data_IF_579098981302
#
_entry.id   IF_579098981302
#
_cell.length_a   1.000
_cell.length_b   1.000
_cell.length_c   1.000
_cell.angle_alpha   90.00
_cell.angle_beta   90.00
_cell.angle_gamma   90.00
#
_symmetry.space_group_name_H-M   'P 1'
#
loop_
_entity.id
_entity.type
_entity.pdbx_description
1 polymer ?
#
# COMPACT_ATOMS: atom_id res chain seq x y z
N UNK A 1 17.45 43.78 38.19
CA UNK A 1 16.36 42.63 37.88
C UNK A 1 17.00 41.51 38.60
N UNK A 2 16.54 40.55 39.38
CA UNK A 2 16.95 39.75 40.36
C UNK A 2 16.62 38.32 39.49
N UNK A 3 18.08 37.56 39.18
CA UNK A 3 17.66 36.45 38.67
C UNK A 3 16.76 35.22 39.09
N UNK A 4 15.97 34.80 38.87
CA UNK A 4 15.37 33.10 38.71
C UNK A 4 15.72 32.28 39.35
N UNK A 5 14.74 31.84 40.34
CA UNK A 5 15.22 30.36 41.14
C UNK A 5 14.38 29.34 39.71
N UNK A 6 15.29 28.64 39.71
CA UNK A 6 14.70 27.36 38.85
C UNK A 6 15.48 26.35 40.51
N UNK A 7 14.84 24.95 40.98
CA UNK A 7 13.49 24.60 40.01
C UNK A 7 13.98 23.02 40.73
N UNK A 8 13.14 22.68 41.91
CA UNK A 8 13.17 21.09 41.52
C UNK A 8 14.14 20.28 42.19
N UNK A 9 14.01 19.10 43.22
CA UNK A 9 14.62 18.24 43.80
C UNK A 9 13.87 17.20 43.13
N UNK A 10 14.95 16.36 42.28
CA UNK A 10 14.71 15.12 41.79
C UNK A 10 14.90 14.42 42.94
N UNK A 11 13.51 13.48 43.85
CA UNK A 11 13.81 12.33 44.96
C UNK A 11 14.88 11.41 44.20
N UNK A 12 16.00 10.65 44.80
CA UNK A 12 16.11 9.46 44.27
C UNK A 12 15.81 8.67 45.36
N UNK A 13 14.51 7.78 44.41
CA UNK A 13 14.06 6.50 44.89
C UNK A 13 15.04 5.20 44.60
N UNK A 14 15.82 4.48 44.98
CA UNK A 14 16.40 3.26 44.43
C UNK A 14 15.59 2.59 43.77
N UNK A 15 15.89 1.79 42.61
CA UNK A 15 15.31 0.58 41.32
C UNK A 15 14.91 -0.34 42.71
N UNK A 16 13.88 -1.12 42.76
CA UNK A 16 13.47 -2.12 43.61
C UNK A 16 14.10 -2.95 42.33
N UNK A 17 14.77 -3.83 43.63
CA UNK A 17 15.30 -5.14 43.01
C UNK A 17 14.19 -5.96 43.04
N UNK A 18 14.09 -6.41 41.50
CA UNK A 18 13.39 -7.94 40.87
C UNK A 18 13.91 -9.16 41.24
N UNK A 19 13.49 -10.00 41.95
CA UNK A 19 13.62 -11.39 41.99
C UNK A 19 14.34 -11.65 40.82
N UNK A 20 15.53 -12.69 39.90
CA UNK A 20 15.75 -13.20 39.15
C UNK A 20 14.49 -14.19 38.66
N UNK A 21 13.73 -13.98 37.82
CA UNK A 21 12.53 -14.19 37.02
C UNK A 21 13.05 -15.99 36.46
N UNK A 22 12.65 -16.98 36.81
CA UNK A 22 12.62 -18.02 35.96
C UNK A 22 12.83 -18.03 34.48
N UNK A 23 13.33 -18.69 33.61
CA UNK A 23 13.57 -18.29 32.61
C UNK A 23 12.36 -18.07 31.90
N UNK A 24 11.99 -17.25 31.46
CA UNK A 24 9.84 -16.97 31.14
C UNK A 24 9.57 -17.87 29.73
N UNK A 25 10.84 -18.53 29.07
CA UNK A 25 10.27 -19.53 28.23
C UNK A 25 10.36 -20.89 28.79
N UNK A 26 11.47 -21.31 29.69
CA UNK A 26 11.10 -22.44 30.21
C UNK A 26 9.94 -22.91 31.40
N UNK A 27 9.66 -21.50 31.76
CA UNK A 27 8.33 -21.37 32.23
C UNK A 27 6.88 -21.91 31.67
N UNK A 28 7.24 -21.57 30.10
CA UNK A 28 6.04 -21.28 29.00
C UNK A 28 6.23 -23.23 28.44
N UNK A 29 7.29 -23.98 28.15
CA UNK A 29 7.53 -25.37 28.10
C UNK A 29 6.83 -26.58 29.16
N UNK A 30 7.40 -25.73 30.34
CA UNK A 30 6.80 -26.60 31.24
C UNK A 30 5.09 -26.77 31.02
N UNK A 31 4.67 -25.65 31.26
CA UNK A 31 3.05 -25.28 30.78
C UNK A 31 2.49 -26.14 30.06
N UNK A 32 3.21 -25.98 28.77
CA UNK A 32 2.91 -26.88 27.33
C UNK A 32 3.14 -28.21 27.68
N UNK A 33 3.78 -28.88 28.15
CA UNK A 33 4.34 -30.43 29.29
C UNK A 33 2.91 -30.50 30.00
N UNK A 34 2.53 -29.66 31.12
CA UNK A 34 1.64 -30.10 31.76
C UNK A 34 -0.16 -29.90 30.69
N UNK A 35 -0.07 -29.59 29.92
CA UNK A 35 -1.50 -29.06 29.05
C UNK A 35 -1.49 -30.21 28.05
N UNK A 36 -0.17 -30.75 27.24
CA UNK A 36 0.17 -31.99 26.29
C UNK A 36 0.49 -32.95 26.48
N UNK A 37 1.17 -32.85 27.93
CA UNK A 37 1.95 -34.36 27.53
C UNK A 37 3.69 -34.34 27.26
N UNK A 38 4.27 -34.68 27.76
CA UNK A 38 5.84 -34.58 27.21
C UNK A 38 6.35 -35.10 25.71
N UNK A 39 5.56 -36.23 25.91
CA UNK A 39 6.15 -36.57 24.61
C UNK A 39 5.32 -36.33 23.17
N UNK A 40 4.00 -35.72 23.26
CA UNK A 40 3.44 -35.00 22.09
C UNK A 40 3.75 -33.93 21.87
N UNK A 41 4.21 -32.78 23.15
CA UNK A 41 5.12 -31.71 23.12
C UNK A 41 6.56 -31.83 22.37
N UNK A 42 7.20 -33.61 22.53
CA UNK A 42 8.11 -33.85 21.46
C UNK A 42 8.45 -34.18 20.17
N UNK A 43 6.44 -34.66 19.83
CA UNK A 43 6.34 -34.93 18.78
C UNK A 43 6.22 -34.10 17.56
N UNK A 44 5.17 -32.72 18.42
CA UNK A 44 5.18 -31.89 17.72
C UNK A 44 6.23 -30.84 17.32
N UNK A 45 7.14 -31.08 18.58
CA UNK A 45 8.48 -30.27 17.63
C UNK A 45 9.33 -30.84 16.92
N UNK A 46 9.61 -32.40 16.72
CA UNK A 46 9.94 -33.23 15.56
C UNK A 46 9.89 -32.98 14.37
N UNK A 47 8.05 -32.93 14.57
CA UNK A 47 7.25 -32.13 13.41
C UNK A 47 7.62 -31.46 12.53
N UNK A 48 7.30 -30.18 13.38
CA UNK A 48 8.09 -28.52 13.18
C UNK A 48 9.17 -28.51 12.63
N UNK A 49 10.48 -29.47 13.42
CA UNK A 49 11.51 -28.91 12.66
C UNK A 49 11.82 -29.92 11.47
N UNK A 50 10.84 -30.80 10.77
CA UNK A 50 11.04 -31.29 9.98
C UNK A 50 10.63 -30.43 8.63
N UNK A 51 10.05 -29.10 8.83
CA UNK A 51 9.29 -28.64 8.28
C UNK A 51 9.74 -27.43 7.45
N UNK A 52 9.58 -26.48 5.80
CA UNK A 52 10.39 -25.87 5.29
C UNK A 52 9.74 -24.65 5.53
N UNK A 53 9.77 -24.24 7.16
CA UNK A 53 8.67 -23.14 7.32
C UNK A 53 8.86 -21.50 7.67
N UNK A 54 10.35 -21.48 6.70
CA UNK A 54 10.58 -19.99 6.17
C UNK A 54 9.72 -19.48 5.56
N UNK A 55 9.58 -18.07 5.36
CA UNK A 55 8.34 -17.39 4.26
C UNK A 55 9.42 -17.73 3.19
N UNK A 56 7.87 -18.15 2.25
CA UNK A 56 7.67 -18.47 1.30
C UNK A 56 8.18 -20.17 0.61
N UNK A 57 8.62 -20.97 1.91
CA UNK A 57 8.86 -22.61 1.93
C UNK A 57 7.42 -23.06 1.30
N UNK A 58 8.28 -24.28 1.02
CA UNK A 58 7.06 -24.91 0.15
C UNK A 58 5.59 -25.31 1.21
N UNK A 59 5.93 -25.60 2.48
CA UNK A 59 5.13 -26.37 3.64
C UNK A 59 4.97 -25.01 4.55
N UNK A 60 4.87 -23.82 4.07
CA UNK A 60 4.96 -22.19 5.11
C UNK A 60 3.17 -22.72 5.58
N UNK A 61 2.46 -22.83 4.38
CA UNK A 61 0.83 -23.03 4.59
C UNK A 61 0.70 -24.53 5.79
N UNK A 62 1.38 -25.69 5.91
CA UNK A 62 1.34 -26.59 6.19
C UNK A 62 1.39 -26.27 8.25
N UNK A 63 2.55 -26.02 7.96
CA UNK A 63 3.04 -24.51 9.36
C UNK A 63 2.12 -24.04 9.90
N UNK A 64 1.31 -23.29 8.99
CA UNK A 64 0.23 -22.68 9.83
C UNK A 64 -0.79 -23.35 10.33
N UNK A 65 -1.32 -24.25 9.44
CA UNK A 65 -2.23 -25.73 9.78
C UNK A 65 -1.75 -26.49 11.60
N UNK A 66 -0.18 -26.74 11.71
CA UNK A 66 -0.17 -26.97 12.90
C UNK A 66 -0.24 -25.83 14.08
N UNK A 67 0.09 -24.62 13.79
CA UNK A 67 -0.02 -23.33 15.01
C UNK A 67 -1.48 -22.62 15.13
N UNK A 68 -2.56 -23.61 14.02
CA UNK A 68 -4.54 -22.86 14.21
C UNK A 68 -4.44 -24.13 14.98
N UNK A 69 -4.18 -25.43 14.75
CA UNK A 69 -4.62 -26.77 15.79
C UNK A 69 -4.10 -26.26 17.00
N UNK A 70 -3.18 -25.91 17.30
CA UNK A 70 -2.66 -25.58 18.29
C UNK A 70 -3.18 -24.03 19.36
N UNK A 71 -4.14 -23.27 18.63
CA UNK A 71 -4.53 -22.16 18.87
C UNK A 71 -6.11 -22.90 19.29
N UNK A 72 -6.81 -23.88 18.58
CA UNK A 72 -7.94 -24.30 18.47
C UNK A 72 -8.03 -25.07 19.87
N UNK A 73 -6.66 -25.40 20.07
CA UNK A 73 -6.61 -26.81 21.79
C UNK A 73 -6.77 -25.63 22.94
N UNK A 74 -6.67 -24.57 22.23
CA UNK A 74 -6.78 -23.01 23.76
C UNK A 74 -5.30 -22.33 24.19
N UNK A 75 -4.17 -23.27 23.28
CA UNK A 75 -2.59 -23.15 23.90
C UNK A 75 -2.67 -21.19 23.38
N UNK A 76 -1.97 -20.78 24.65
CA UNK A 76 -1.76 -19.28 24.46
C UNK A 76 -0.56 -19.30 23.43
N UNK A 77 -0.33 -17.84 22.91
CA UNK A 77 0.88 -17.94 21.99
C UNK A 77 2.39 -18.35 22.82
N UNK A 78 2.31 -17.55 23.74
CA UNK A 78 3.49 -18.08 24.94
C UNK A 78 3.86 -19.54 25.04
N UNK A 79 2.99 -20.07 25.03
CA UNK A 79 3.04 -21.41 25.35
C UNK A 79 3.49 -22.27 23.25
N UNK A 80 2.45 -21.57 22.52
CA UNK A 80 2.83 -22.04 21.01
C UNK A 80 4.61 -21.65 20.65
N UNK A 81 4.81 -20.37 21.71
CA UNK A 81 6.49 -20.06 21.07
C UNK A 81 7.25 -20.65 22.09
N UNK A 82 7.05 -21.31 22.70
CA UNK A 82 7.69 -22.20 23.24
C UNK A 82 8.05 -23.41 22.93
N UNK A 83 6.96 -24.20 22.77
CA UNK A 83 7.44 -25.55 21.39
C UNK A 83 7.66 -25.38 20.22
N UNK A 84 7.42 -24.02 19.53
CA UNK A 84 7.35 -23.82 18.19
C UNK A 84 8.26 -22.80 18.15
N UNK A 85 9.91 -22.81 17.12
CA UNK A 85 10.56 -20.97 17.33
C UNK A 85 9.56 -20.65 16.23
N UNK A 86 8.18 -20.39 16.50
CA UNK A 86 7.64 -19.06 15.43
C UNK A 86 8.34 -17.85 15.57
N UNK A 87 7.82 -17.07 14.35
CA UNK A 87 8.18 -15.55 14.66
C UNK A 87 7.39 -14.33 15.08
N UNK A 88 7.30 -13.77 16.01
CA UNK A 88 6.72 -12.66 16.44
C UNK A 88 5.14 -12.67 15.85
N UNK A 89 4.63 -12.62 14.71
CA UNK A 89 3.91 -11.75 14.06
C UNK A 89 2.99 -13.37 14.12
N UNK A 90 3.05 -14.69 13.98
CA UNK A 90 2.52 -15.67 13.18
C UNK A 90 1.73 -16.05 13.76
N UNK A 91 1.63 -16.47 15.09
CA UNK A 91 -0.01 -16.87 15.93
C UNK A 91 -0.13 -15.52 16.38
N UNK A 92 0.06 -14.44 16.45
CA UNK A 92 -0.88 -13.28 16.42
C UNK A 92 -2.04 -13.30 14.90
N UNK A 93 -1.64 -13.38 14.38
CA UNK A 93 -2.06 -13.23 13.09
C UNK A 93 -3.12 -14.27 12.83
N UNK A 94 -2.65 -15.70 12.93
CA UNK A 94 -3.41 -16.82 12.88
C UNK A 94 -4.29 -17.07 13.94
N UNK A 95 -4.24 -16.47 15.32
CA UNK A 95 -5.41 -16.14 15.97
C UNK A 95 -6.36 -14.99 15.71
N UNK A 96 -6.24 -14.46 15.00
CA UNK A 96 -6.85 -13.14 14.59
C UNK A 96 -8.13 -14.15 13.16
N UNK A 97 -7.11 -14.47 12.48
CA UNK A 97 -8.12 -15.50 11.11
C UNK A 97 -9.18 -16.58 11.84
N UNK A 98 -8.73 -17.18 13.21
CA UNK A 98 -9.60 -18.13 14.03
C UNK A 98 -11.21 -17.39 14.04
N UNK A 99 -10.71 -15.87 14.80
CA UNK A 99 -11.63 -14.99 15.23
C UNK A 99 -12.96 -14.23 14.32
N UNK A 100 -12.27 -14.12 12.68
CA UNK A 100 -12.12 -13.22 11.77
C UNK A 100 -12.76 -13.68 10.92
N UNK A 101 -12.71 -14.84 10.30
CA UNK A 101 -12.61 -15.63 9.20
C UNK A 101 -11.33 -16.10 8.53
N UNK A 102 -11.59 -16.69 7.01
CA UNK A 102 -10.11 -17.31 6.43
C UNK A 102 -9.88 -16.19 5.47
N UNK A 103 -11.16 -15.42 5.27
CA UNK A 103 -10.78 -14.48 4.41
C UNK A 103 -9.82 -13.23 4.54
N UNK A 104 -9.05 -13.44 5.64
CA UNK A 104 -7.60 -12.35 6.04
C UNK A 104 -6.68 -13.15 5.67
N UNK A 105 -5.99 -14.19 5.59
CA UNK A 105 -4.88 -15.21 5.38
C UNK A 105 -4.20 -14.30 4.22
N UNK A 106 -4.42 -14.21 2.82
CA UNK A 106 -3.58 -13.51 2.06
C UNK A 106 -4.21 -12.66 1.01
N UNK A 107 -5.46 -11.88 2.05
CA UNK A 107 -5.63 -11.10 1.06
C UNK A 107 -5.25 -9.72 1.61
N UNK A 108 -4.11 -8.90 1.10
CA UNK A 108 -3.15 -7.62 1.25
C UNK A 108 -4.34 -6.98 1.21
N UNK A 109 -4.78 -6.25 2.61
CA UNK A 109 -5.74 -5.15 3.04
C UNK A 109 -5.55 -4.23 1.61
N UNK A 110 -6.71 -4.21 1.24
CA UNK A 110 -6.17 -2.88 -0.12
C UNK A 110 -5.72 -1.25 0.58
N UNK A 111 -5.06 -0.60 0.20
CA UNK A 111 -4.42 0.17 0.80
C UNK A 111 -5.27 1.27 0.51
N UNK A 112 -5.45 1.82 2.02
CA UNK A 112 -6.27 3.32 2.14
C UNK A 112 -5.87 4.20 1.15
N UNK A 113 -6.66 4.74 0.29
CA UNK A 113 -6.33 5.74 -0.57
C UNK A 113 -5.80 7.07 0.21
N UNK A 114 -5.07 7.36 0.05
CA UNK A 114 -4.08 8.57 0.94
C UNK A 114 -4.96 9.41 0.59
N UNK A 115 -5.03 10.18 1.67
CA UNK A 115 -5.97 11.51 1.61
C UNK A 115 -6.11 12.56 0.85
N UNK A 116 -4.87 12.91 0.47
CA UNK A 116 -4.61 13.41 -0.93
C UNK A 116 -4.86 13.38 -2.25
N UNK A 117 -5.43 12.02 -1.95
CA UNK A 117 -5.65 11.48 -3.64
C UNK A 117 -6.78 12.43 -3.97
N UNK A 118 -7.44 12.37 -5.37
CA UNK A 118 -8.35 12.54 -5.82
C UNK A 118 -9.49 11.54 -5.84
N UNK A 119 -10.74 12.06 -5.58
CA UNK A 119 -11.71 11.23 -5.55
C UNK A 119 -12.39 10.68 -6.78
N UNK A 120 -13.02 9.83 -6.98
CA UNK A 120 -13.58 9.37 -8.46
C UNK A 120 -14.38 10.05 -9.27
N UNK A 121 -15.16 11.12 -8.27
CA UNK A 121 -15.93 12.36 -8.59
C UNK A 121 -15.04 13.64 -9.24
N UNK A 122 -13.73 13.92 -8.96
CA UNK A 122 -12.57 14.50 -9.11
C UNK A 122 -12.39 14.29 -10.68
N UNK A 123 -12.35 13.06 -10.36
CA UNK A 123 -11.03 12.18 -11.65
C UNK A 123 -12.94 12.19 -12.94
N UNK A 124 -13.86 11.77 -12.79
CA UNK A 124 -14.79 12.07 -13.47
C UNK A 124 -15.32 13.37 -13.84
N UNK A 125 -15.53 14.77 -12.92
CA UNK A 125 -15.28 15.94 -13.47
C UNK A 125 -14.19 16.09 -14.24
N UNK A 126 -13.14 16.16 -14.20
CA UNK A 126 -11.71 16.29 -14.91
C UNK A 126 -11.60 15.79 -16.52
N UNK A 127 -12.26 13.73 -16.39
CA UNK A 127 -12.54 13.16 -17.72
C UNK A 127 -13.76 14.06 -18.89
N UNK A 128 -14.48 14.41 -17.91
CA UNK A 128 -15.69 15.46 -18.41
C UNK A 128 -15.11 16.88 -19.41
N UNK A 129 -14.45 17.88 -18.34
CA UNK A 129 -13.39 18.63 -18.69
C UNK A 129 -13.18 18.26 -20.25
N UNK A 130 -12.44 17.01 -20.08
CA UNK A 130 -11.25 16.54 -21.40
C UNK A 130 -12.13 16.03 -22.66
N UNK A 131 -13.64 15.61 -22.23
CA UNK A 131 -14.44 15.74 -23.43
C UNK A 131 -14.66 16.59 -24.44
N UNK A 132 -14.50 17.87 -23.48
CA UNK A 132 -14.74 19.21 -24.93
C UNK A 132 -13.95 19.34 -25.22
N UNK A 133 -12.86 19.42 -25.27
CA UNK A 133 -11.90 19.37 -26.23
C UNK A 133 -11.96 19.25 -27.45
N UNK A 134 -11.97 19.78 -28.60
CA UNK A 134 -12.40 19.56 -29.91
C UNK A 134 -10.49 19.82 -30.68
N UNK A 135 -10.51 18.39 -30.97
CA UNK A 135 -9.02 17.56 -31.21
C UNK A 135 -8.85 16.86 -32.73
N UNK A 136 -8.20 17.62 -33.93
CA UNK A 136 -7.78 17.23 -34.96
C UNK A 136 -6.95 15.58 -34.90
N UNK A 137 -7.20 14.65 -35.36
CA UNK A 137 -6.20 13.48 -35.52
C UNK A 137 -4.97 14.01 -36.67
N UNK A 138 -3.72 13.53 -36.10
CA UNK A 138 -2.41 13.92 -36.69
C UNK A 138 -2.66 12.32 -38.26
N UNK A 139 -1.51 12.49 -38.78
CA UNK A 139 -1.47 12.07 -39.89
C UNK A 139 -0.98 10.75 -39.47
N UNK A 140 -2.15 9.26 -39.88
CA UNK A 140 -1.65 8.26 -38.93
C UNK A 140 -0.30 7.87 -39.77
N UNK A 141 0.43 7.59 -39.15
CA UNK A 141 1.87 6.86 -39.39
C UNK A 141 2.01 5.23 -38.71
N UNK A 142 2.60 4.37 -39.83
CA UNK A 142 2.71 2.92 -39.03
C UNK A 142 3.90 2.92 -37.84
N UNK A 143 4.54 4.06 -38.39
CA UNK A 143 5.90 4.18 -37.18
C UNK A 143 5.33 4.81 -36.09
N UNK A 144 4.76 5.88 -35.94
CA UNK A 144 4.00 6.63 -34.57
C UNK A 144 2.28 6.10 -34.13
N UNK A 145 2.53 6.30 -32.85
CA UNK A 145 1.44 6.10 -32.41
C UNK A 145 0.39 7.57 -32.69
N UNK A 146 -0.84 7.29 -33.40
CA UNK A 146 -1.39 8.32 -34.06
C UNK A 146 -2.06 9.72 -33.01
N UNK A 147 -1.29 11.09 -33.52
CA UNK A 147 -1.00 11.83 -32.19
C UNK A 147 -2.46 12.49 -32.07
N UNK A 148 -3.15 13.72 -31.42
CA UNK A 148 -4.32 14.60 -31.69
C UNK A 148 -3.97 15.81 -31.12
N UNK A 149 -4.09 16.87 -31.94
CA UNK A 149 -4.04 18.16 -31.49
C UNK A 149 -5.18 19.08 -31.57
N UNK A 150 -4.90 20.05 -30.16
CA UNK A 150 -5.77 21.19 -30.27
C UNK A 150 -5.99 22.12 -32.02
N UNK A 151 -6.74 22.30 -32.24
CA UNK A 151 -7.39 23.43 -33.85
C UNK A 151 -7.26 24.83 -32.91
N UNK A 152 -6.76 25.02 -32.16
CA UNK A 152 -6.79 26.32 -31.53
C UNK A 152 -5.39 26.84 -32.01
N UNK A 153 -5.47 28.04 -32.38
CA UNK A 153 -3.38 28.07 -32.45
C UNK A 153 -3.42 28.96 -31.21
N UNK A 154 -2.05 28.91 -30.90
CA UNK A 154 -1.65 29.61 -29.89
C UNK A 154 -1.79 28.70 -28.32
N UNK A 155 -2.99 27.91 -28.56
CA UNK A 155 -3.06 27.45 -26.87
C UNK A 155 -2.01 27.09 -26.29
N UNK A 156 -1.87 27.26 -25.36
CA UNK A 156 -1.26 26.72 -23.95
C UNK A 156 -1.57 26.00 -22.68
N UNK A 157 -0.88 24.73 -22.49
CA UNK A 157 -1.41 23.84 -20.91
C UNK A 157 -1.96 24.91 -20.19
N UNK A 158 -1.80 26.61 -19.74
CA UNK A 158 -1.84 27.29 -19.33
C UNK A 158 -3.67 28.00 -19.36
N UNK A 159 -3.50 27.74 -20.40
CA UNK A 159 -4.99 28.36 -20.91
C UNK A 159 -6.18 27.04 -20.36
N UNK A 160 -5.54 26.02 -20.82
CA UNK A 160 -6.71 24.79 -20.68
C UNK A 160 -6.86 24.39 -19.46
N UNK A 161 -5.56 24.38 -18.51
CA UNK A 161 -5.89 24.33 -17.18
C UNK A 161 -6.93 25.55 -16.17
N UNK A 162 -6.40 26.90 -17.14
CA UNK A 162 -7.44 27.87 -16.50
C UNK A 162 -9.12 27.45 -17.00
N UNK A 163 -9.25 27.33 -17.81
CA UNK A 163 -10.30 26.78 -18.41
C UNK A 163 -10.87 25.57 -17.48
N UNK A 164 -10.46 24.35 -17.47
CA UNK A 164 -10.73 23.47 -16.46
C UNK A 164 -11.02 23.52 -14.94
N UNK A 165 -10.37 24.77 -14.45
CA UNK A 165 -10.65 25.71 -13.22
C UNK A 165 -12.29 26.02 -13.39
N UNK A 166 -12.34 26.92 -14.24
CA UNK A 166 -13.00 27.82 -14.39
C UNK A 166 -14.63 26.75 -14.73
N UNK A 167 -14.41 25.81 -15.53
CA UNK A 167 -15.51 24.95 -15.58
C UNK A 167 -16.06 24.57 -14.46
N UNK A 168 -14.87 23.76 -13.82
CA UNK A 168 -14.68 23.50 -12.08
C UNK A 168 -15.55 23.79 -11.41
N UNK A 169 -15.42 25.00 -11.13
CA UNK A 169 -15.46 26.13 -10.19
C UNK A 169 -17.51 26.80 -10.84
N UNK A 170 -17.40 26.89 -12.28
CA UNK A 170 -18.59 27.39 -12.38
C UNK A 170 -19.67 26.18 -11.98
N UNK A 171 -19.55 25.30 -11.82
CA UNK A 171 -20.77 24.24 -11.50
C UNK A 171 -20.94 23.86 -9.83
N UNK A 172 -19.40 23.66 -9.05
CA UNK A 172 -19.38 23.89 -7.63
C UNK A 172 -18.09 25.22 -6.72
N UNK A 173 -18.94 26.17 -6.83
CA UNK A 173 -17.54 27.02 -6.45
C UNK A 173 -16.62 26.65 -5.10
N UNK A 174 -16.94 25.42 -4.39
CA UNK A 174 -16.36 24.63 -3.40
C UNK A 174 -15.87 23.68 -4.24
N UNK A 175 -16.11 23.29 -5.30
CA UNK A 175 -15.21 21.44 -5.68
C UNK A 175 -13.70 21.70 -5.97
N UNK A 176 -12.61 20.92 -5.28
CA UNK A 176 -11.35 20.65 -5.10
C UNK A 176 -11.02 20.71 -7.09
N UNK A 177 -9.80 21.60 -7.31
CA UNK A 177 -9.12 21.48 -8.51
C UNK A 177 -7.99 20.96 -8.95
N UNK A 178 -7.53 20.20 -9.61
CA UNK A 178 -6.21 20.16 -9.85
C UNK A 178 -5.80 21.12 -10.02
N UNK A 179 -4.20 20.95 -9.33
CA UNK A 179 -3.54 21.74 -9.48
C UNK A 179 -2.38 21.47 -11.13
N UNK A 180 -1.99 22.72 -11.80
CA UNK A 180 -1.49 22.71 -13.07
C UNK A 180 -0.68 21.73 -13.01
N UNK A 181 0.10 21.30 -12.16
CA UNK A 181 1.57 20.14 -12.78
C UNK A 181 0.64 18.53 -12.26
N UNK A 182 0.03 18.37 -11.84
CA UNK A 182 -0.83 16.95 -11.38
C UNK A 182 -1.92 17.63 -12.39
N UNK A 183 -2.66 18.44 -13.43
CA UNK A 183 -3.26 18.74 -14.16
C UNK A 183 -2.71 17.83 -15.92
N UNK A 184 -1.48 18.07 -15.70
CA UNK A 184 -0.76 17.62 -16.47
C UNK A 184 -0.53 16.32 -16.75
N UNK A 185 -0.26 15.91 -15.85
CA UNK A 185 0.46 14.71 -15.58
C UNK A 185 -0.75 13.43 -15.28
N UNK A 186 -1.93 13.82 -15.23
CA UNK A 186 -3.00 13.11 -15.63
C UNK A 186 -3.76 13.04 -17.15
N UNK A 187 -3.08 14.37 -17.81
CA UNK A 187 -3.46 14.61 -19.02
C UNK A 187 -2.48 13.39 -19.73
N UNK A 188 -1.54 13.57 -20.00
CA UNK A 188 -0.83 12.87 -20.44
C UNK A 188 -0.53 11.11 -20.25
N UNK A 189 -1.23 10.84 -18.91
CA UNK A 189 -1.40 9.81 -18.55
C UNK A 189 -2.40 8.78 -18.80
N UNK A 190 -3.37 9.90 -19.72
CA UNK A 190 -4.67 8.94 -19.95
C UNK A 190 -5.12 9.79 -21.51
N UNK A 191 -4.22 10.85 -21.67
CA UNK A 191 -4.22 10.89 -23.63
C UNK A 191 -2.63 11.12 -23.89
N UNK A 192 -1.98 10.03 -24.10
CA UNK A 192 -0.77 10.26 -24.10
C UNK A 192 -0.47 10.71 -25.38
N UNK A 193 -1.69 10.87 -26.54
CA UNK A 193 -1.21 11.26 -28.00
C UNK A 193 -1.50 12.47 -28.00
N UNK A 194 -1.95 13.33 -27.11
CA UNK A 194 -3.06 14.82 -27.44
C UNK A 194 -1.60 15.99 -26.98
N UNK A 195 -1.32 16.56 -28.04
CA UNK A 195 -0.56 17.80 -28.17
C UNK A 195 -1.49 19.05 -28.88
N UNK A 196 -0.56 20.33 -28.15
CA UNK A 196 -1.02 21.65 -28.16
C UNK A 196 -1.01 22.17 -29.20
N UNK A 197 -0.33 21.45 -30.43
CA UNK A 197 -0.19 22.24 -31.80
C UNK A 197 0.70 21.28 -32.40
N UNK A 198 0.54 21.31 -34.29
CA UNK A 198 1.67 20.71 -34.76
C UNK A 198 2.61 21.53 -34.64
N UNK A 199 3.93 20.58 -35.09
CA UNK A 199 5.06 21.41 -35.28
C UNK A 199 5.54 20.26 -36.42
N UNK A 200 6.90 20.98 -37.26
CA UNK A 200 7.40 20.21 -38.20
C UNK A 200 8.08 18.92 -37.89
N UNK A 201 8.25 18.57 -36.63
CA UNK A 201 8.76 16.93 -35.97
C UNK A 201 7.50 16.00 -35.98
N UNK A 202 6.33 16.45 -36.71
CA UNK A 202 5.21 15.28 -35.81
C UNK A 202 5.00 14.80 -37.71
N UNK A 203 5.35 15.87 -38.21
CA UNK A 203 5.34 14.84 -39.65
C UNK A 203 6.67 13.50 -39.83
N UNK A 204 5.71 12.67 -40.00
CA UNK A 204 7.20 11.65 -40.56
C UNK A 204 7.30 11.69 -41.74
N UNK A 205 8.67 12.09 -41.63
CA UNK A 205 9.65 11.83 -42.94
C UNK A 205 9.64 10.96 -43.64
N UNK A 206 9.24 9.72 -43.01
CA UNK A 206 8.88 8.07 -43.99
C UNK A 206 7.78 8.40 -44.51
N UNK A 207 6.82 9.10 -44.39
CA UNK A 207 5.38 8.80 -44.59
C UNK A 207 5.04 10.04 -45.61
N UNK A 208 5.85 11.11 -46.08
CA UNK A 208 5.97 12.18 -46.33
C UNK A 208 7.05 12.14 -48.02
N UNK A 209 7.65 11.09 -47.73
CA UNK A 209 8.55 11.71 -49.63
C UNK A 209 7.60 11.02 -50.22
N UNK A 210 6.67 11.61 -51.13
CA UNK A 210 6.72 11.37 -52.26
C UNK A 210 8.08 11.17 -53.31
N UNK A 211 8.45 10.11 -53.49
CA UNK A 211 9.47 9.95 -54.61
C UNK A 211 8.73 11.07 -56.08
N UNK A 212 9.59 11.96 -56.57
CA UNK A 212 9.32 12.85 -57.61
C UNK A 212 11.12 12.44 -58.23
#
# INVERSE_FOLDING_TARGET
MPPRATGGSQSTVPPRKRKKRADRKEAAYNRAVELLGEEKVQEIRREWDSLETEFGGREWEQSEGVILQLLQQGLSERVIRAILSVGGSRAPRLRKVLKEGIDTLHTRRSRAAPAHAFSDSDLATFKNHCLTWILEDGFPCPHRRPRQFFNEPGLTWKVVHARYEADVKREDPNARTMSYSRFIQYVHKLYPGVHLSRTTEDDCDCSTRLDI
#
